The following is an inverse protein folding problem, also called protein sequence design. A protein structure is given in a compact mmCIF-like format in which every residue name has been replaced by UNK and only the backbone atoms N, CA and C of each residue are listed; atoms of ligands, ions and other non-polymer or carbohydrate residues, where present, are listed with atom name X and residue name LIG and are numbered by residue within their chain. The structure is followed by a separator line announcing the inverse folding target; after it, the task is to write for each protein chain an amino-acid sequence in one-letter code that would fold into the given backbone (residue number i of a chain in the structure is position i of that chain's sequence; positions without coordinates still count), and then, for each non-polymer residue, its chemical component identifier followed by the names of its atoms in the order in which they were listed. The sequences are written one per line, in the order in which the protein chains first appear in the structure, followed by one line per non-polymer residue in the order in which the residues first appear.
data_IF_748974180316
#
_entry.id   IF_748974180316
#
_cell.length_a   1.000
_cell.length_b   1.000
_cell.length_c   1.000
_cell.angle_alpha   90.00
_cell.angle_beta   90.00
_cell.angle_gamma   90.00
#
_symmetry.space_group_name_H-M   'P 1'
#
loop_
_entity.id
_entity.type
_entity.pdbx_description
1 polymer ?
#
# COMPACT_ATOMS: atom_id res chain seq x y z
N UNK A 1 -4.15 -2.34 -3.58
CA UNK A 1 -4.68 -1.25 -2.33
C UNK A 1 -5.88 -2.17 -2.05
N UNK A 2 -7.36 -1.82 -2.91
CA UNK A 2 -8.76 -2.43 -2.59
C UNK A 2 -8.61 -3.60 -2.68
N UNK A 3 -8.27 -4.60 -2.79
CA UNK A 3 -8.02 -5.75 -2.67
C UNK A 3 -7.42 -6.35 -1.73
N UNK A 4 -6.46 -5.92 -1.23
CA UNK A 4 -5.81 -6.39 0.01
C UNK A 4 -6.70 -5.63 1.43
N UNK A 5 -6.74 -4.32 1.51
CA UNK A 5 -8.12 -3.80 2.26
C UNK A 5 -9.49 -4.75 2.55
N UNK A 6 -9.79 -5.52 1.19
CA UNK A 6 -11.24 -6.54 1.02
C UNK A 6 -10.75 -7.57 1.52
N UNK A 7 -9.71 -8.21 1.50
CA UNK A 7 -8.95 -9.13 2.10
C UNK A 7 -9.11 -9.25 3.37
N UNK A 8 -8.13 -8.16 4.00
CA UNK A 8 -8.13 -7.73 5.33
C UNK A 8 -9.71 -7.95 6.21
N UNK A 9 -10.15 -6.95 5.67
CA UNK A 9 -11.61 -6.67 6.05
C UNK A 9 -12.49 -8.09 6.16
N UNK A 10 -12.54 -8.97 4.71
CA UNK A 10 -12.61 -9.71 5.20
C UNK A 10 -12.21 -11.32 5.72
N UNK A 11 -11.03 -11.39 6.81
CA UNK A 11 -10.56 -11.82 7.96
C UNK A 11 -11.67 -11.41 9.30
N UNK A 12 -12.28 -10.53 9.39
CA UNK A 12 -12.92 -10.46 10.74
C UNK A 12 -13.80 -11.74 11.27
N UNK A 13 -13.41 -12.31 12.67
CA UNK A 13 -13.79 -13.16 13.13
C UNK A 13 -13.36 -14.49 12.45
N UNK A 14 -13.02 -14.70 11.97
CA UNK A 14 -11.81 -15.85 10.97
C UNK A 14 -11.04 -16.55 12.15
N UNK A 15 -11.49 -17.98 12.18
CA UNK A 15 -10.09 -18.51 12.47
C UNK A 15 -10.11 -18.97 14.06
N UNK A 16 -9.43 -19.94 14.89
CA UNK A 16 -9.47 -19.93 16.31
C UNK A 16 -8.24 -18.19 16.95
N UNK A 17 -9.10 -18.26 18.31
CA UNK A 17 -8.18 -16.94 18.67
C UNK A 17 -8.74 -17.99 20.58
N UNK A 18 -7.08 -17.22 20.53
CA UNK A 18 -7.20 -17.60 22.59
C UNK A 18 -7.38 -16.40 23.19
N UNK A 19 -8.10 -15.64 22.60
CA UNK A 19 -8.52 -14.59 23.07
C UNK A 19 -7.85 -13.46 24.51
N UNK A 20 -8.06 -13.11 25.23
CA UNK A 20 -7.33 -12.36 26.65
C UNK A 20 -7.09 -10.45 26.24
N UNK A 21 -6.14 -10.17 26.58
CA UNK A 21 -5.38 -9.08 26.61
C UNK A 21 -4.96 -8.46 25.20
N UNK A 22 -5.91 -7.16 25.01
CA UNK A 22 -6.00 -6.71 23.45
C UNK A 22 -4.50 -5.72 23.47
N UNK A 23 -4.02 -5.75 22.18
CA UNK A 23 -2.33 -5.28 21.65
C UNK A 23 -2.99 -3.64 21.69
N UNK A 24 -4.15 -3.55 21.51
CA UNK A 24 -4.51 -1.97 21.51
C UNK A 24 -4.41 -1.15 19.93
N UNK A 25 -4.38 -1.98 18.98
CA UNK A 25 -4.34 -1.19 17.58
C UNK A 25 -5.05 0.02 17.58
N UNK A 26 -4.09 0.97 17.10
CA UNK A 26 -4.92 2.29 16.67
C UNK A 26 -6.24 1.87 15.48
N UNK A 27 -6.93 2.60 15.53
CA UNK A 27 -7.71 2.84 13.76
C UNK A 27 -7.23 2.54 12.70
N UNK A 28 -6.33 3.76 12.73
CA UNK A 28 -5.67 3.97 11.51
C UNK A 28 -4.69 3.02 10.97
N UNK A 29 -4.72 1.99 11.63
CA UNK A 29 -3.79 0.49 10.96
C UNK A 29 -4.67 0.07 10.15
N UNK A 30 -6.11 0.46 10.13
CA UNK A 30 -6.98 -0.47 9.25
C UNK A 30 -7.00 -1.86 9.08
N UNK A 31 -7.16 -2.29 10.46
CA UNK A 31 -7.62 -3.92 10.57
C UNK A 31 -9.26 -3.65 11.16
N UNK A 32 -9.89 -4.81 11.00
CA UNK A 32 -10.94 -4.85 11.51
C UNK A 32 -11.57 -5.12 12.48
N UNK A 33 -10.94 -5.74 13.33
CA UNK A 33 -10.45 -5.89 15.15
C UNK A 33 -9.25 -5.99 15.52
N UNK A 34 -9.42 -5.94 16.92
CA UNK A 34 -8.23 -5.68 17.63
C UNK A 34 -7.22 -6.93 18.26
N UNK A 35 -5.37 -7.37 18.12
CA UNK A 35 -5.22 -8.59 18.17
C UNK A 35 -5.33 -8.76 19.50
N UNK A 36 -4.95 -10.13 19.82
CA UNK A 36 -4.83 -10.21 20.86
C UNK A 36 -3.26 -10.83 21.51
N UNK A 37 -2.61 -10.11 21.98
CA UNK A 37 -1.27 -10.54 22.53
C UNK A 37 -1.44 -12.18 22.25
N UNK A 38 -2.31 -12.95 23.50
CA UNK A 38 -2.05 -14.54 22.84
C UNK A 38 -1.88 -15.26 21.96
N UNK A 39 -2.68 -14.71 20.96
CA UNK A 39 -2.39 -14.83 19.78
C UNK A 39 -1.22 -14.45 18.69
N UNK A 40 -0.43 -13.46 19.13
CA UNK A 40 0.89 -12.79 18.89
C UNK A 40 1.54 -14.16 19.27
N UNK A 41 1.75 -14.32 21.00
CA UNK A 41 2.48 -15.19 21.33
C UNK A 41 2.70 -16.13 20.97
N UNK A 42 1.82 -16.90 20.75
CA UNK A 42 1.48 -18.28 19.99
C UNK A 42 2.26 -18.69 19.15
N UNK A 43 1.74 -17.15 17.82
CA UNK A 43 2.35 -17.41 16.60
C UNK A 43 4.36 -17.35 16.42
N UNK A 44 4.61 -16.38 17.62
CA UNK A 44 6.13 -16.14 17.51
C UNK A 44 6.50 -17.08 17.91
N UNK A 45 6.30 -18.09 18.79
CA UNK A 45 6.69 -19.12 19.80
C UNK A 45 6.32 -20.12 18.60
N UNK A 46 5.96 -20.43 17.91
CA UNK A 46 5.65 -21.79 17.30
C UNK A 46 6.20 -21.41 15.93
N UNK A 47 6.64 -20.44 15.69
CA UNK A 47 6.99 -19.67 14.13
C UNK A 47 8.76 -20.10 14.48
N UNK A 48 9.24 -21.25 13.24
CA UNK A 48 10.09 -21.71 12.84
C UNK A 48 11.53 -20.45 12.74
N UNK A 49 12.23 -20.22 12.40
CA UNK A 49 13.34 -19.43 11.14
C UNK A 49 12.55 -19.13 10.52
N UNK A 50 13.14 -18.07 9.70
CA UNK A 50 12.79 -17.84 8.06
C UNK A 50 13.41 -18.75 7.06
N UNK A 51 14.52 -19.33 7.43
CA UNK A 51 14.96 -20.39 6.32
C UNK A 51 14.18 -21.52 6.10
N UNK A 52 13.30 -21.99 7.46
CA UNK A 52 13.20 -23.39 7.88
C UNK A 52 11.88 -23.13 7.20
N UNK A 53 11.22 -21.91 6.80
CA UNK A 53 10.19 -21.52 6.27
C UNK A 53 10.10 -21.56 5.04
N UNK A 54 11.03 -20.93 4.14
CA UNK A 54 11.15 -21.03 3.27
C UNK A 54 11.23 -22.61 2.35
N UNK A 55 12.39 -23.47 3.31
CA UNK A 55 12.53 -24.65 3.12
C UNK A 55 11.24 -26.13 2.87
N UNK A 56 10.17 -25.54 4.16
CA UNK A 56 9.17 -26.08 4.30
C UNK A 56 8.10 -25.78 3.49
N UNK A 57 8.04 -24.72 3.27
CA UNK A 57 6.71 -24.37 2.50
C UNK A 57 7.31 -23.21 1.30
N UNK A 58 7.39 -24.58 0.54
CA UNK A 58 8.32 -23.57 -0.65
C UNK A 58 7.10 -22.84 -1.99
N UNK A 59 7.22 -22.33 -2.42
CA UNK A 59 5.98 -21.29 -3.47
C UNK A 59 6.36 -21.50 -4.92
N UNK A 60 5.94 -22.36 -5.43
CA UNK A 60 6.24 -22.96 -7.09
C UNK A 60 5.85 -21.68 -7.66
N UNK A 61 6.45 -21.52 -8.83
CA UNK A 61 6.23 -20.53 -9.53
C UNK A 61 6.46 -18.89 -9.31
N UNK A 62 7.11 -18.55 -8.12
CA UNK A 62 7.80 -17.79 -7.70
C UNK A 62 9.57 -17.03 -7.45
N UNK A 63 9.85 -16.44 -8.39
CA UNK A 63 10.80 -16.16 -8.67
C UNK A 63 11.83 -15.68 -6.95
N UNK A 64 11.24 -14.62 -6.37
CA UNK A 64 12.02 -14.21 -4.90
C UNK A 64 11.27 -15.75 -4.23
N UNK A 65 10.48 -16.83 -4.14
CA UNK A 65 10.43 -17.72 -3.00
C UNK A 65 11.92 -18.47 -3.09
N UNK A 66 11.94 -18.66 -4.67
CA UNK A 66 12.95 -19.62 -5.10
C UNK A 66 14.80 -19.16 -5.03
N UNK A 67 14.51 -17.58 -4.17
CA UNK A 67 15.71 -16.94 -3.87
C UNK A 67 15.82 -16.85 -2.43
N UNK A 68 14.96 -17.17 -2.05
CA UNK A 68 15.17 -17.75 -0.70
C UNK A 68 13.93 -16.45 0.13
N UNK A 69 13.70 -15.39 -0.45
CA UNK A 69 12.47 -14.60 0.00
C UNK A 69 11.32 -15.22 0.63
N UNK A 70 10.95 -14.69 2.17
CA UNK A 70 9.60 -14.89 2.69
C UNK A 70 8.53 -14.84 2.26
N UNK A 71 7.67 -15.12 1.43
CA UNK A 71 6.50 -14.90 1.26
C UNK A 71 5.15 -15.10 2.21
N UNK A 72 4.42 -14.19 2.38
CA UNK A 72 2.83 -14.50 2.47
C UNK A 72 2.38 -15.63 2.93
N UNK A 73 1.93 -16.67 1.33
CA UNK A 73 1.53 -17.84 1.70
C UNK A 73 2.74 -18.17 2.04
N UNK A 74 3.42 -18.68 2.45
CA UNK A 74 4.42 -19.51 2.96
C UNK A 74 4.55 -19.57 4.33
N UNK A 75 4.53 -18.42 4.87
CA UNK A 75 3.98 -18.13 6.28
C UNK A 75 2.73 -18.20 6.82
N UNK A 76 1.54 -17.80 5.97
CA UNK A 76 0.22 -18.33 6.54
C UNK A 76 0.63 -19.64 6.53
N UNK A 77 0.47 -20.60 5.57
CA UNK A 77 0.57 -21.97 5.43
C UNK A 77 1.19 -22.70 6.54
N UNK A 78 2.26 -22.13 7.01
CA UNK A 78 3.11 -22.23 8.64
C UNK A 78 2.32 -22.32 9.70
N UNK A 79 1.48 -20.96 9.67
CA UNK A 79 0.49 -20.96 10.54
C UNK A 79 -1.15 -21.09 10.37
N UNK A 80 -1.28 -21.79 9.63
CA UNK A 80 -2.87 -22.02 9.20
C UNK A 80 -3.78 -22.30 10.23
N UNK A 81 -3.46 -22.77 11.61
CA UNK A 81 -4.22 -23.24 12.20
C UNK A 81 -4.24 -21.88 13.64
N UNK A 82 -3.67 -20.86 13.09
CA UNK A 82 -3.82 -19.45 13.82
C UNK A 82 -4.49 -18.85 13.67
N UNK A 83 -4.68 -17.78 14.27
CA UNK A 83 -5.97 -16.69 13.65
C UNK A 83 -5.28 -15.71 12.60
N UNK A 84 -5.91 -15.81 11.57
CA UNK A 84 -5.20 -15.68 10.36
C UNK A 84 -5.12 -13.89 9.87
N UNK A 85 -6.20 -13.26 10.87
CA UNK A 85 -6.04 -11.71 11.35
C UNK A 85 -4.56 -11.95 11.77
N UNK A 86 -4.45 -12.10 12.50
CA UNK A 86 -3.12 -12.33 13.35
C UNK A 86 -1.44 -12.36 12.73
N UNK A 87 -2.17 -13.74 12.24
CA UNK A 87 -1.07 -14.13 10.87
C UNK A 87 -0.88 -12.84 9.69
N UNK A 88 -1.41 -12.43 8.87
CA UNK A 88 -1.64 -11.49 8.33
C UNK A 88 -1.09 -10.32 8.96
N UNK A 89 -1.68 -9.65 10.37
CA UNK A 89 -0.62 -8.88 10.85
C UNK A 89 0.92 -8.43 11.33
N UNK A 90 0.81 -9.80 11.65
CA UNK A 90 2.72 -10.21 11.82
C UNK A 90 3.36 -9.72 10.87
N UNK A 91 2.67 -10.73 9.48
CA UNK A 91 3.32 -10.46 7.80
C UNK A 91 3.60 -9.13 7.72
N UNK A 92 2.63 -8.25 7.35
CA UNK A 92 2.52 -7.15 7.54
C UNK A 92 3.65 -5.76 7.69
N UNK A 93 3.70 -6.18 9.50
CA UNK A 93 5.09 -5.69 10.17
C UNK A 93 6.12 -6.27 9.35
N UNK A 94 6.78 -7.14 8.86
CA UNK A 94 8.06 -7.81 8.14
C UNK A 94 8.49 -6.79 6.94
N UNK A 95 7.26 -6.41 5.91
CA UNK A 95 7.85 -5.21 5.08
C UNK A 95 6.02 -4.60 4.72
N UNK A 96 6.66 -3.32 4.07
CA UNK A 96 5.46 -2.28 3.42
C UNK A 96 5.20 -2.51 1.96
N UNK A 97 4.08 -3.06 2.28
CA UNK A 97 2.85 -3.40 0.85
C UNK A 97 3.52 -4.05 0.14
N UNK A 98 4.08 -4.86 -0.05
CA UNK A 98 4.14 -6.44 -1.07
C UNK A 98 3.92 -7.87 0.40
N UNK A 99 3.69 -8.54 -0.43
CA UNK A 99 3.26 -9.90 0.35
C UNK A 99 4.67 -11.25 -0.15
N UNK A 100 5.89 -10.24 -0.34
CA UNK A 100 7.04 -10.84 -0.02
C UNK A 100 7.91 -9.85 0.88
N UNK A 101 9.12 -10.71 1.32
CA UNK A 101 9.81 -9.42 2.56
C UNK A 101 11.09 -10.64 2.56
N UNK A 102 12.51 -9.70 2.71
CA UNK A 102 14.34 -10.28 2.98
C UNK A 102 14.11 -10.85 3.98
N UNK A 103 14.52 -12.07 4.48
CA UNK A 103 14.64 -13.23 5.01
C UNK A 103 15.89 -12.49 6.42
N UNK A 104 16.63 -11.61 5.67
CA UNK A 104 17.26 -11.62 7.14
C UNK A 104 16.12 -10.30 7.50
N UNK A 105 15.72 -9.41 7.14
CA UNK A 105 14.81 -8.36 8.01
C UNK A 105 13.60 -9.17 8.84
N UNK A 106 13.01 -9.95 8.06
CA UNK A 106 12.12 -11.01 8.59
C UNK A 106 12.59 -11.52 9.91
N UNK A 107 13.32 -12.21 9.66
CA UNK A 107 14.41 -12.93 10.82
C UNK A 107 14.73 -11.70 12.10
N UNK A 108 14.84 -10.66 11.88
CA UNK A 108 15.87 -9.67 13.10
C UNK A 108 14.05 -9.30 13.11
N UNK A 109 13.04 -8.86 12.52
CA UNK A 109 11.87 -8.24 13.17
C UNK A 109 11.27 -9.44 13.92
N UNK A 110 11.26 -10.81 13.60
CA UNK A 110 10.37 -12.01 14.36
C UNK A 110 11.33 -12.51 15.61
N UNK A 111 12.40 -11.89 15.45
CA UNK A 111 13.42 -11.80 17.26
C UNK A 111 13.01 -10.93 18.04
N UNK A 112 13.36 -9.53 17.03
CA UNK A 112 12.80 -8.30 18.02
C UNK A 112 11.37 -8.67 18.58
N UNK A 113 10.03 -9.07 17.94
CA UNK A 113 9.01 -9.41 18.28
C UNK A 113 9.06 -10.17 19.29
N UNK A 114 9.48 -11.26 19.05
CA UNK A 114 9.66 -12.56 20.33
C UNK A 114 10.05 -11.90 21.83
N UNK A 115 11.02 -10.82 21.45
CA UNK A 115 11.07 -10.01 23.05
C UNK A 115 10.47 -9.22 23.16
N UNK A 116 9.49 -8.37 22.23
CA UNK A 116 8.81 -7.19 23.09
C UNK A 116 7.78 -7.53 22.12
N UNK A 117 6.31 -8.00 21.88
CA UNK A 117 5.43 -7.74 20.98
C UNK A 117 4.50 -6.43 21.09
N UNK A 118 4.65 -5.68 21.46
CA UNK A 118 4.28 -4.39 21.41
C UNK A 118 4.34 -3.51 20.74
N UNK A 119 6.13 -4.18 20.17
CA UNK A 119 6.61 -3.36 18.57
C UNK A 119 5.75 -3.60 17.87
N UNK A 120 4.40 -4.64 17.43
CA UNK A 120 3.41 -4.96 16.27
C UNK A 120 2.84 -3.55 16.02
N UNK A 121 2.49 -2.91 17.14
CA UNK A 121 1.51 -1.94 16.88
C UNK A 121 2.00 -0.56 16.38
N UNK A 122 3.56 -0.20 16.63
CA UNK A 122 4.14 0.68 16.42
C UNK A 122 4.10 0.60 14.75
N UNK A 123 5.24 -0.47 14.19
CA UNK A 123 5.38 -1.03 12.93
C UNK A 123 3.92 -0.83 12.09
N UNK A 124 2.97 -1.17 12.86
CA UNK A 124 1.84 -1.24 12.17
C UNK A 124 1.49 0.08 11.32
N UNK A 125 1.55 1.19 12.80
CA UNK A 125 0.56 2.28 12.62
C UNK A 125 1.63 3.31 11.63
N UNK A 126 2.62 2.75 11.52
CA UNK A 126 4.25 3.53 11.25
C UNK A 126 3.95 3.08 9.61
N UNK A 127 3.48 1.88 8.95
CA UNK A 127 3.74 1.75 7.79
C UNK A 127 2.55 2.01 6.97
N UNK A 128 1.18 1.98 7.68
CA UNK A 128 0.03 2.85 7.09
C UNK A 128 0.10 3.80 7.39
N UNK A 129 0.84 4.62 8.10
CA UNK A 129 1.24 6.26 7.82
C UNK A 129 1.86 6.55 7.00
N UNK A 130 2.77 5.94 6.36
CA UNK A 130 3.51 5.96 5.19
C UNK A 130 3.05 5.76 3.98
N UNK A 131 1.96 4.80 4.09
CA UNK A 131 1.21 5.02 3.04
C UNK A 131 0.48 5.94 2.74
N UNK A 132 -0.24 6.84 3.97
CA UNK A 132 -0.90 7.83 3.60
C UNK A 132 -0.63 9.20 3.46
N UNK A 133 0.60 9.33 4.13
CA UNK A 133 1.81 10.57 3.44
C UNK A 133 2.05 10.20 2.38
N UNK A 134 2.65 9.28 1.72
CA UNK A 134 2.93 8.98 0.18
C UNK A 134 1.76 9.80 -0.93
N UNK A 135 0.52 9.42 -0.63
CA UNK A 135 -0.73 9.59 -1.08
C UNK A 135 -0.94 11.04 -1.00
N UNK A 136 -0.87 11.57 0.22
CA UNK A 136 -1.15 12.75 0.47
C UNK A 136 0.10 14.15 -0.37
N UNK A 137 1.15 13.56 -0.59
CA UNK A 137 2.06 13.92 -1.07
C UNK A 137 2.30 13.72 -2.85
N UNK A 138 1.47 12.72 -3.22
CA UNK A 138 1.43 12.85 -4.15
C UNK A 138 -0.06 13.92 -5.27
N UNK A 139 -0.79 13.78 -4.05
CA UNK A 139 -2.40 14.71 -4.36
C UNK A 139 -1.19 16.23 -4.05
N UNK A 140 -0.88 16.89 -3.27
CA UNK A 140 -0.24 18.03 -3.01
C UNK A 140 1.15 18.33 -4.16
N UNK A 141 1.54 17.21 -4.51
CA UNK A 141 2.14 17.65 -5.98
C UNK A 141 1.72 17.72 -7.47
N UNK A 142 0.72 17.15 -7.15
CA UNK A 142 -0.43 17.15 -8.08
C UNK A 142 -1.30 18.40 -8.38
N UNK A 143 -1.67 18.74 -7.31
CA UNK A 143 -2.26 20.13 -7.22
C UNK A 143 -1.42 21.46 -7.29
N UNK A 144 -0.41 20.98 -6.65
CA UNK A 144 1.00 21.92 -7.47
C UNK A 144 1.36 22.37 -8.84
N UNK A 145 1.50 21.44 -9.29
CA UNK A 145 1.45 21.09 -10.75
C UNK A 145 0.79 21.68 -11.46
N UNK A 146 -0.99 21.47 -11.16
CA UNK A 146 -2.11 21.96 -12.07
C UNK A 146 -2.08 23.49 -11.34
N UNK A 147 -1.23 24.10 -10.14
CA UNK A 147 -1.98 25.48 -10.22
C UNK A 147 -0.82 26.10 -10.61
N UNK A 148 0.68 25.92 -10.96
CA UNK A 148 1.65 25.91 -11.73
C UNK A 148 1.52 26.04 -13.40
N UNK A 149 0.95 25.24 -13.85
CA UNK A 149 0.06 24.64 -15.58
C UNK A 149 -0.65 26.23 -15.77
N UNK A 150 -1.70 26.29 -14.83
CA UNK A 150 -2.66 27.05 -14.65
C UNK A 150 -2.20 28.30 -14.98
N UNK A 151 -1.40 29.10 -14.09
CA UNK A 151 -0.65 29.54 -14.06
C UNK A 151 0.48 30.20 -15.30
N UNK A 152 0.98 29.42 -15.81
CA UNK A 152 1.56 29.74 -17.15
C UNK A 152 0.83 29.43 -18.26
N UNK A 153 -0.42 28.81 -18.16
CA UNK A 153 -1.22 28.73 -19.23
C UNK A 153 -2.26 30.14 -19.22
N UNK A 154 -2.62 30.85 -18.14
CA UNK A 154 -2.87 32.40 -18.07
C UNK A 154 -1.84 33.02 -18.48
N UNK A 155 -0.84 33.47 -18.19
CA UNK A 155 0.10 34.54 -18.09
C UNK A 155 1.56 34.15 -19.31
N UNK A 156 1.65 33.07 -19.74
CA UNK A 156 2.52 32.65 -20.82
C UNK A 156 3.38 31.87 -20.01
N UNK A 157 4.26 31.20 -20.44
CA UNK A 157 5.70 30.51 -20.44
C UNK A 157 6.49 30.23 -21.73
N UNK A 158 6.08 29.75 -23.10
CA UNK A 158 6.73 30.16 -23.59
C UNK A 158 6.71 31.50 -24.67
N UNK A 159 8.13 31.67 -25.22
CA UNK A 159 8.29 33.12 -25.71
C UNK A 159 7.45 33.38 -27.33
N UNK A 160 6.63 32.10 -27.64
CA UNK A 160 5.76 31.97 -28.57
C UNK A 160 4.21 32.08 -27.92
N UNK A 161 3.90 32.14 -26.83
CA UNK A 161 2.56 31.99 -25.68
C UNK A 161 2.68 33.05 -24.93
N UNK A 162 1.80 34.13 -25.81
CA UNK A 162 1.88 35.31 -24.63
C UNK A 162 0.79 35.32 -23.59
N UNK A 163 0.52 34.39 -23.35
CA UNK A 163 -0.37 34.28 -22.18
C UNK A 163 -1.96 34.62 -22.52
N UNK A 164 -2.98 34.01 -21.72
CA UNK A 164 -4.64 34.22 -21.97
C UNK A 164 -4.73 36.01 -22.11
N UNK A 165 -4.24 36.77 -21.73
CA UNK A 165 -4.31 38.26 -21.92
C UNK A 165 -4.02 39.22 -23.10
N UNK A 166 -2.99 38.59 -23.87
CA UNK A 166 -2.55 38.89 -24.84
C UNK A 166 -2.93 38.34 -26.19
N UNK A 167 -3.99 36.68 -25.79
CA UNK A 167 -4.14 36.49 -27.00
C UNK A 167 -5.24 37.02 -27.64
N UNK A 168 -5.47 37.25 -28.90
CA UNK A 168 -6.16 38.10 -29.83
C UNK A 168 -7.67 37.36 -29.93
N UNK A 169 -8.85 37.92 -29.39
CA UNK A 169 -10.05 37.24 -28.91
C UNK A 169 -10.52 36.18 -29.94
N UNK A 170 -10.18 36.74 -31.87
CA UNK A 170 -10.22 36.13 -32.77
C UNK A 170 -10.16 35.00 -32.83
N UNK A 171 -9.00 34.26 -31.26
CA UNK A 171 -8.76 33.22 -31.84
C UNK A 171 -9.77 31.56 -30.97
N UNK A 172 -10.96 32.49 -29.89
CA UNK A 172 -11.78 32.04 -29.85
C UNK A 172 -13.57 32.29 -30.58
N UNK A 173 -13.15 32.95 -31.61
CA UNK A 173 -14.02 32.73 -32.31
C UNK A 173 -14.92 31.94 -33.12
N UNK A 174 -16.11 31.56 -33.13
CA UNK A 174 -16.73 30.17 -33.99
C UNK A 174 -16.77 30.05 -35.26
N UNK A 175 -16.20 31.61 -36.22
CA UNK A 175 -16.46 31.28 -37.50
C UNK A 175 -14.96 31.71 -38.14
N UNK A 176 -13.95 32.02 -37.39
CA UNK A 176 -12.50 32.04 -37.93
C UNK A 176 -11.38 31.66 -36.75
N UNK A 177 -12.02 31.38 -35.78
CA UNK A 177 -10.78 30.60 -34.24
C UNK A 177 -10.69 29.54 -34.08
N UNK A 178 -10.28 28.87 -32.84
CA UNK A 178 -10.62 27.16 -32.50
C UNK A 178 -12.28 26.71 -32.78
N UNK A 179 -12.98 27.92 -32.03
CA UNK A 179 -14.38 27.56 -32.24
C UNK A 179 -14.93 26.89 -34.07
N UNK A 180 -13.77 27.22 -35.00
CA UNK A 180 -14.16 26.92 -36.38
C UNK A 180 -14.16 25.63 -37.06
N UNK A 181 -12.79 25.10 -36.05
CA UNK A 181 -11.85 23.66 -35.89
C UNK A 181 -13.22 22.72 -36.60
N UNK A 182 -14.26 22.60 -35.82
CA UNK A 182 -15.36 21.18 -36.18
C UNK A 182 -15.65 21.07 -37.79
N UNK A 183 -15.92 22.64 -38.52
CA UNK A 183 -15.85 22.73 -39.67
C UNK A 183 -15.33 22.25 -40.42
N UNK A 184 -13.90 22.04 -40.04
CA UNK A 184 -12.91 21.44 -41.02
C UNK A 184 -12.65 19.59 -41.06
N UNK A 185 -13.60 19.39 -39.80
CA UNK A 185 -13.75 17.77 -39.49
C UNK A 185 -14.28 17.35 -40.73
N UNK A 186 -13.83 16.95 -41.61
CA UNK A 186 -14.49 15.70 -42.62
C UNK A 186 -14.88 14.53 -41.82
N UNK A 187 -16.13 14.66 -41.73
CA UNK A 187 -17.18 13.66 -41.45
C UNK A 187 -16.67 12.29 -42.25
N UNK A 188 -16.21 11.18 -42.17
CA UNK A 188 -16.50 10.01 -42.98
C UNK A 188 -17.30 9.47 -42.96
N UNK A 189 -18.42 10.15 -44.33
CA UNK A 189 -19.28 9.44 -44.70
C UNK A 189 -18.96 8.49 -45.90
#
# INVERSE_FOLDING_TARGET
MYNNVKTIQGLKGKGPTLGGEKLGLNPLCGYPEDLSIADIKKILDDCPSVEELVRKYPVEGNFLADRGYLTYSAFAEANKNNNPLTVRAIFDTLNTSTDVCNPETAQEKLDSYRENPDLIKGELLKSKLIGFSSIFVLLFLLGLADVIAFGHAKDGWFPEWPGAQNLPWSLFDADIGLGAIPQYWVSDD
#
